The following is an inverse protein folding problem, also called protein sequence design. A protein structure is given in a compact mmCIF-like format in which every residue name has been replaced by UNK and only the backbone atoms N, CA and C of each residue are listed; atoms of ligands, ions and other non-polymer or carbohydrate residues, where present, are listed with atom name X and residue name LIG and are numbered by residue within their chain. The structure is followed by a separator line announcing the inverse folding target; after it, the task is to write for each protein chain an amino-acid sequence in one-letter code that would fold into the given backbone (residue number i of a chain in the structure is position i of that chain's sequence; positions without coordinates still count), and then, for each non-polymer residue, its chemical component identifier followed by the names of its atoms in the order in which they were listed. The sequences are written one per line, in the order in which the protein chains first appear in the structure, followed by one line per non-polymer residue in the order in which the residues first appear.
data_IF_587997479568
#
_entry.id   IF_587997479568
#
_cell.length_a   1.000
_cell.length_b   1.000
_cell.length_c   1.000
_cell.angle_alpha   90.00
_cell.angle_beta   90.00
_cell.angle_gamma   90.00
#
_symmetry.space_group_name_H-M   'P 1'
#
loop_
_entity.id
_entity.type
_entity.pdbx_description
1 polymer ?
#
# COMPACT_ATOMS: atom_id res chain seq x y z
N UNK A 1 0.14 13.40 -8.90
CA UNK A 1 1.64 13.65 -7.97
C UNK A 1 2.10 13.25 -8.70
N UNK A 2 3.70 12.67 -9.51
CA UNK A 2 4.27 12.07 -9.45
C UNK A 2 4.99 11.06 -7.96
N UNK A 3 4.68 10.07 -7.51
CA UNK A 3 5.84 9.75 -6.20
C UNK A 3 6.52 8.42 -6.63
N UNK A 4 7.21 8.51 -5.88
CA UNK A 4 8.13 7.18 -6.24
C UNK A 4 9.03 6.76 -4.95
N UNK A 5 9.66 5.51 -5.13
CA UNK A 5 10.38 5.10 -4.04
C UNK A 5 11.85 6.09 -3.54
N UNK A 6 12.31 6.86 -4.79
CA UNK A 6 12.98 8.30 -4.20
C UNK A 6 12.70 9.26 -3.25
N UNK A 7 11.43 9.33 -3.19
CA UNK A 7 11.04 10.66 -2.39
C UNK A 7 11.17 9.84 -0.72
N UNK A 8 11.32 8.75 -0.68
CA UNK A 8 11.94 7.95 0.27
C UNK A 8 13.06 7.85 0.51
N UNK A 9 13.92 7.81 0.14
CA UNK A 9 15.24 7.36 0.18
C UNK A 9 15.86 7.73 1.30
N UNK A 10 15.56 8.55 2.31
CA UNK A 10 16.08 8.60 3.72
C UNK A 10 15.80 7.72 4.45
N UNK A 11 14.29 7.51 4.49
CA UNK A 11 13.60 6.38 5.48
C UNK A 11 14.02 4.74 4.43
N UNK A 12 14.02 4.70 3.61
CA UNK A 12 14.68 3.61 2.86
C UNK A 12 16.60 3.39 3.62
N UNK A 13 17.18 4.11 3.41
CA UNK A 13 18.41 4.29 3.65
C UNK A 13 18.68 3.51 5.07
N UNK A 14 18.07 4.81 6.31
CA UNK A 14 17.83 4.00 7.48
C UNK A 14 17.17 2.55 7.83
N UNK A 15 16.09 2.21 7.04
CA UNK A 15 15.77 0.96 7.76
C UNK A 15 16.18 -0.31 7.41
N UNK A 16 17.17 -0.03 5.79
CA UNK A 16 18.01 -0.94 5.12
C UNK A 16 19.26 -0.97 5.94
N UNK A 17 19.98 -0.49 6.91
CA UNK A 17 20.91 -0.34 8.03
C UNK A 17 20.22 -1.75 8.93
N UNK A 18 19.12 -1.82 8.92
CA UNK A 18 18.49 -3.14 10.12
C UNK A 18 17.51 -4.27 9.08
N UNK A 19 16.99 -3.92 8.31
CA UNK A 19 15.87 -4.45 7.54
C UNK A 19 16.20 -4.93 6.08
N UNK A 20 15.87 -6.32 5.89
CA UNK A 20 15.39 -6.40 3.70
C UNK A 20 14.43 -5.14 3.85
N UNK A 21 14.31 -4.22 2.71
CA UNK A 21 13.25 -2.92 2.18
C UNK A 21 13.35 -3.48 0.75
N UNK A 22 12.04 -3.71 0.27
CA UNK A 22 11.40 -4.02 -0.82
C UNK A 22 10.65 -2.23 -1.24
N UNK A 23 10.84 -1.68 -1.83
CA UNK A 23 9.74 0.13 -2.09
C UNK A 23 9.35 -0.38 -3.87
N UNK A 24 8.85 -1.00 -4.47
CA UNK A 24 8.59 -0.67 -5.79
C UNK A 24 7.82 0.28 -6.00
N UNK A 25 8.48 0.58 -7.48
CA UNK A 25 7.94 1.60 -8.45
C UNK A 25 6.40 1.12 -8.19
N UNK A 26 4.86 1.91 -8.23
CA UNK A 26 3.57 1.79 -8.39
C UNK A 26 3.28 1.78 -9.34
N UNK A 27 2.80 1.26 -10.47
CA UNK A 27 1.72 1.89 -11.87
C UNK A 27 1.11 2.73 -11.53
N UNK A 28 -0.11 3.00 -10.75
CA UNK A 28 -0.51 4.57 -10.67
C UNK A 28 0.43 5.81 -10.53
N UNK A 29 1.43 5.25 -10.09
CA UNK A 29 2.64 6.20 -10.33
C UNK A 29 3.51 6.47 -10.70
N UNK A 30 3.35 5.42 -12.06
CA UNK A 30 4.98 6.13 -12.97
C UNK A 30 4.22 6.90 -13.64
N UNK A 31 5.36 7.39 -14.38
CA UNK A 31 4.85 8.21 -15.71
C UNK A 31 4.97 7.41 -17.15
N UNK A 32 5.50 6.68 -16.88
CA UNK A 32 5.06 5.44 -18.19
C UNK A 32 3.89 5.10 -18.01
N UNK A 33 3.36 5.18 -17.12
CA UNK A 33 1.82 4.38 -17.67
C UNK A 33 1.02 5.32 -17.14
N UNK A 34 1.43 7.02 -17.03
CA UNK A 34 0.75 7.88 -16.75
C UNK A 34 -0.28 8.66 -17.94
N UNK A 35 1.24 8.66 -19.13
CA UNK A 35 1.32 9.56 -20.33
C UNK A 35 1.58 10.95 -19.52
N UNK A 36 2.04 11.13 -18.46
CA UNK A 36 1.85 12.44 -17.98
C UNK A 36 3.37 13.26 -18.06
N UNK A 37 4.10 12.78 -19.16
CA UNK A 37 5.49 13.30 -19.76
C UNK A 37 6.56 12.50 -18.83
N UNK A 38 7.34 13.18 -19.01
CA UNK A 38 8.74 13.02 -18.37
C UNK A 38 9.16 13.39 -16.79
N UNK A 39 10.20 13.08 -16.59
CA UNK A 39 10.59 13.70 -14.95
C UNK A 39 10.84 15.04 -15.38
N UNK A 40 11.83 14.62 -16.16
CA UNK A 40 12.52 16.48 -16.64
C UNK A 40 10.86 17.36 -16.91
N UNK A 41 10.09 16.86 -17.78
CA UNK A 41 8.88 17.68 -18.30
C UNK A 41 7.92 17.56 -18.41
N UNK A 42 6.78 17.04 -16.61
CA UNK A 42 5.36 17.08 -16.32
C UNK A 42 4.63 17.52 -17.36
N UNK A 43 3.70 16.87 -17.93
CA UNK A 43 2.18 17.22 -18.33
C UNK A 43 0.69 16.70 -17.95
N UNK A 44 -0.53 17.51 -17.61
CA UNK A 44 -1.31 17.03 -17.56
C UNK A 44 -2.10 16.86 -18.71
N UNK A 45 -1.71 17.35 -19.99
CA UNK A 45 -2.59 18.63 -21.27
C UNK A 45 -2.52 16.78 -22.29
N UNK A 46 -1.46 15.79 -21.66
CA UNK A 46 -1.82 14.62 -23.09
C UNK A 46 -3.24 13.64 -22.33
N UNK A 47 -3.81 13.30 -23.73
CA UNK A 47 -4.97 12.20 -23.45
C UNK A 47 -4.41 11.12 -22.67
N UNK A 48 -5.27 10.41 -21.91
CA UNK A 48 -5.39 9.32 -21.01
C UNK A 48 -4.47 8.21 -22.18
N UNK A 49 -3.30 6.94 -22.02
CA UNK A 49 -3.29 5.93 -22.64
C UNK A 49 -4.50 5.44 -23.18
N UNK A 50 -4.48 4.59 -24.01
CA UNK A 50 -5.28 3.79 -24.93
C UNK A 50 -5.74 2.60 -24.11
N UNK A 51 -5.06 2.43 -23.07
CA UNK A 51 -5.11 1.06 -21.85
C UNK A 51 -5.75 1.30 -20.71
N UNK A 52 -6.50 2.58 -20.37
CA UNK A 52 -6.40 3.11 -19.37
C UNK A 52 -5.28 3.84 -18.46
N UNK A 53 -5.53 4.53 -17.18
CA UNK A 53 -4.51 4.77 -16.03
C UNK A 53 -5.04 3.47 -15.69
N UNK A 54 -3.70 2.79 -14.60
CA UNK A 54 -3.80 2.20 -14.08
C UNK A 54 -4.46 2.63 -12.53
N UNK A 55 -5.02 1.71 -11.70
CA UNK A 55 -5.83 1.90 -10.88
C UNK A 55 -4.95 1.22 -9.42
N UNK A 56 -5.67 2.28 -8.38
CA UNK A 56 -5.42 0.79 -6.82
C UNK A 56 -5.73 -0.27 -7.28
N UNK A 57 -6.24 -1.29 -7.64
CA UNK A 57 -6.22 -2.45 -8.14
C UNK A 57 -5.42 -2.66 -8.76
N UNK A 58 -4.57 -2.45 -9.65
CA UNK A 58 -3.33 -2.14 -10.92
C UNK A 58 -2.12 -2.37 -9.84
N UNK A 59 -2.17 -1.22 -8.90
CA UNK A 59 -1.11 -1.44 -7.68
C UNK A 59 -1.20 -2.47 -6.82
N UNK A 60 -2.09 -2.71 -6.46
CA UNK A 60 -2.45 -4.25 -5.28
C UNK A 60 -2.04 -5.51 -5.99
N UNK A 61 -2.09 -5.43 -7.40
CA UNK A 61 -1.47 -6.85 -7.98
C UNK A 61 -0.49 -6.84 -7.68
N UNK A 62 0.15 -5.98 -7.77
CA UNK A 62 2.09 -5.91 -7.95
C UNK A 62 2.19 -5.79 -6.78
N UNK A 63 1.56 -5.41 -5.35
CA UNK A 63 1.68 -5.69 -3.75
C UNK A 63 1.47 -6.93 -3.97
N UNK A 64 0.13 -7.52 -4.25
CA UNK A 64 0.01 -9.12 -3.89
C UNK A 64 1.14 -10.10 -4.55
N UNK A 65 1.96 -9.57 -5.59
CA UNK A 65 2.80 -10.73 -6.67
C UNK A 65 4.11 -10.57 -5.39
N UNK A 66 4.49 -9.25 -4.71
CA UNK A 66 5.56 -9.30 -3.76
C UNK A 66 5.27 -10.17 -2.76
N UNK A 67 4.31 -9.92 -2.19
CA UNK A 67 3.79 -11.40 -0.67
C UNK A 67 3.79 -11.97 -1.23
N UNK A 68 3.67 -12.85 -2.52
CA UNK A 68 3.50 -14.35 -2.58
C UNK A 68 4.81 -14.82 -3.02
N UNK A 69 5.76 -13.46 -3.31
CA UNK A 69 7.39 -14.13 -3.58
C UNK A 69 7.83 -14.25 -1.68
N UNK A 70 7.71 -13.15 -1.29
CA UNK A 70 8.59 -12.72 0.15
C UNK A 70 7.69 -14.08 1.50
N UNK A 71 6.41 -13.83 1.32
CA UNK A 71 5.38 -14.32 2.25
C UNK A 71 5.24 -16.01 2.02
N UNK A 72 4.61 -16.23 0.57
CA UNK A 72 4.34 -17.84 0.26
C UNK A 72 5.18 -18.47 -0.37
N UNK A 73 6.53 -18.03 -1.04
CA UNK A 73 7.63 -18.34 -1.91
C UNK A 73 8.91 -18.80 -0.24
N UNK A 74 8.92 -18.10 0.23
CA UNK A 74 10.31 -17.65 0.92
C UNK A 74 9.94 -17.79 2.52
N UNK A 75 8.58 -18.00 2.77
CA UNK A 75 8.32 -17.67 3.99
C UNK A 75 8.39 -16.42 5.20
N UNK A 76 8.40 -15.38 4.49
CA UNK A 76 9.28 -14.51 5.65
C UNK A 76 8.06 -13.78 6.19
N UNK A 77 8.47 -12.71 7.43
CA UNK A 77 7.75 -12.05 8.22
C UNK A 77 7.36 -10.82 7.35
N UNK A 78 6.60 -9.93 7.10
CA UNK A 78 6.35 -8.59 6.85
C UNK A 78 5.96 -7.77 7.26
N UNK A 79 6.39 -6.51 7.49
CA UNK A 79 5.52 -5.43 7.76
C UNK A 79 5.43 -4.52 6.13
N UNK A 80 4.09 -4.56 5.98
CA UNK A 80 4.06 -2.96 5.09
C UNK A 80 3.85 -2.61 5.55
N UNK A 81 4.62 -0.44 4.60
CA UNK A 81 4.40 0.96 5.00
C UNK A 81 3.44 1.45 4.43
N UNK A 82 2.45 2.09 4.08
CA UNK A 82 1.83 2.49 3.71
C UNK A 82 1.31 4.23 3.45
N UNK A 83 2.05 5.09 2.75
CA UNK A 83 1.75 6.32 2.44
C UNK A 83 0.62 6.86 1.74
N UNK A 84 -0.27 7.96 2.14
CA UNK A 84 -1.17 9.07 1.41
C UNK A 84 -1.84 8.14 0.38
N UNK A 85 -1.72 8.06 -0.65
CA UNK A 85 -2.90 7.27 -2.08
C UNK A 85 -2.70 5.46 -1.48
N UNK A 86 -1.40 5.66 -1.16
CA UNK A 86 -0.98 3.69 -0.99
C UNK A 86 -1.28 3.06 0.00
N UNK A 87 -2.00 3.56 0.80
CA UNK A 87 -3.27 2.86 2.00
C UNK A 87 -3.91 1.93 0.90
N UNK A 88 -4.76 2.46 0.19
CA UNK A 88 -5.70 1.59 -0.89
C UNK A 88 -5.11 0.68 -1.49
N UNK A 89 -4.41 0.73 -1.97
CA UNK A 89 -3.53 -0.45 -2.55
C UNK A 89 -3.22 -1.78 -1.98
N UNK A 90 -2.29 -1.17 -0.48
CA UNK A 90 -1.80 -2.02 0.40
C UNK A 90 -2.70 -2.63 1.06
N UNK A 91 -3.84 -2.08 1.58
CA UNK A 91 -5.24 -2.83 1.92
C UNK A 91 -5.47 -3.40 1.78
N UNK A 92 -6.26 -3.30 -0.05
CA UNK A 92 -6.64 -4.40 -1.18
C UNK A 92 -5.57 -5.63 -1.24
N UNK A 93 -4.13 -4.87 -1.17
CA UNK A 93 -3.29 -6.43 -1.61
C UNK A 93 -3.12 -7.29 0.04
N UNK A 94 -3.13 -6.73 0.58
CA UNK A 94 -3.49 -7.52 2.38
C UNK A 94 -4.39 -8.15 2.53
N UNK A 95 -4.73 -9.59 1.93
CA UNK A 95 -5.55 -10.49 1.84
C UNK A 95 -5.35 -11.54 3.19
N UNK A 96 -6.53 -11.73 3.46
CA UNK A 96 -6.61 -12.77 4.60
C UNK A 96 -5.63 -13.93 4.38
N UNK A 97 -5.09 -14.49 3.46
CA UNK A 97 -4.27 -15.40 2.95
C UNK A 97 -2.85 -15.25 3.39
N UNK A 98 -2.77 -13.81 3.50
CA UNK A 98 -1.26 -13.61 4.15
C UNK A 98 -1.11 -13.02 5.64
N UNK A 99 -2.09 -12.83 6.26
CA UNK A 99 -2.03 -12.52 7.45
C UNK A 99 -1.30 -13.66 8.36
N UNK A 100 -0.38 -13.33 9.65
CA UNK A 100 0.15 -14.40 9.79
C UNK A 100 -0.72 -15.43 10.79
N UNK A 101 -1.59 -14.40 11.12
CA UNK A 101 -2.57 -15.38 12.25
C UNK A 101 -3.41 -16.53 11.68
N UNK A 102 -3.60 -16.41 10.04
CA UNK A 102 -4.04 -17.44 9.34
C UNK A 102 -3.60 -18.17 8.80
N UNK A 103 -2.01 -17.80 8.33
CA UNK A 103 -1.12 -18.85 7.61
C UNK A 103 -0.65 -19.66 8.87
N UNK A 104 -0.42 -19.16 10.41
CA UNK A 104 0.33 -19.74 11.57
C UNK A 104 -1.32 -21.07 11.69
N UNK A 105 -2.19 -20.65 10.99
CA UNK A 105 -3.52 -21.70 11.86
C UNK A 105 -3.51 -22.83 10.32
N UNK A 106 -3.15 -22.76 9.61
CA UNK A 106 -3.16 -23.69 8.10
C UNK A 106 -1.27 -24.44 8.73
N UNK A 107 -0.81 -23.99 9.59
CA UNK A 107 1.14 -24.34 10.39
C UNK A 107 1.97 -23.93 8.74
N UNK A 108 1.33 -22.86 7.98
CA UNK A 108 2.64 -22.17 7.45
C UNK A 108 2.97 -21.15 7.61
N UNK A 109 4.48 -21.06 7.20
CA UNK A 109 5.76 -20.35 7.75
C UNK A 109 5.38 -18.39 7.03
N UNK A 110 5.92 -17.77 7.65
CA UNK A 110 5.63 -15.83 7.16
C UNK A 110 4.46 -15.60 7.75
N UNK A 111 4.46 -14.52 7.07
CA UNK A 111 3.05 -13.33 7.42
C UNK A 111 2.84 -12.01 6.82
N UNK A 112 1.91 -11.48 6.53
CA UNK A 112 2.18 -10.17 7.29
C UNK A 112 1.23 -9.43 8.54
N UNK A 113 2.42 -9.26 8.80
CA UNK A 113 2.26 -8.80 10.75
C UNK A 113 1.27 -7.51 10.97
N UNK A 114 1.54 -7.12 9.96
CA UNK A 114 0.80 -5.89 9.81
C UNK A 114 1.25 -4.32 9.07
N UNK A 115 0.22 -3.07 8.87
CA UNK A 115 0.33 -2.32 7.68
C UNK A 115 0.45 -1.33 8.84
N UNK A 116 1.64 -0.53 8.41
CA UNK A 116 1.82 0.97 9.27
C UNK A 116 1.19 1.93 8.15
N UNK A 117 -0.09 2.64 8.84
CA UNK A 117 -0.29 3.50 8.04
C UNK A 117 0.00 5.12 8.11
N UNK A 118 0.84 5.92 7.30
CA UNK A 118 1.41 6.43 7.75
C UNK A 118 0.68 7.92 6.63
N UNK A 119 0.35 8.44 6.76
CA UNK A 119 -0.76 9.92 6.69
C UNK A 119 -1.21 9.75 5.54
N UNK A 120 -2.23 8.79 5.33
CA UNK A 120 -2.89 8.00 4.31
C UNK A 120 -4.15 7.12 5.24
N UNK A 121 -5.27 7.10 3.74
CA UNK A 121 -6.38 6.89 4.51
C UNK A 121 -6.67 5.17 4.63
N UNK A 122 -7.27 4.95 5.44
CA UNK A 122 -8.07 3.44 5.94
C UNK A 122 -9.20 3.53 5.28
N UNK A 123 -9.52 2.75 4.34
CA UNK A 123 -10.54 2.70 3.60
C UNK A 123 -11.40 1.51 3.91
N UNK A 124 -12.74 1.23 4.40
CA UNK A 124 -13.02 -0.01 4.49
C UNK A 124 -13.85 -0.39 3.54
N UNK A 125 -13.58 -1.79 3.65
CA UNK A 125 -14.11 -2.85 2.57
C UNK A 125 -15.87 -1.98 1.71
N UNK A 126 -15.73 -1.50 0.59
CA UNK A 126 -16.64 -1.31 -0.70
C UNK A 126 -16.39 0.56 -0.15
N UNK A 127 -15.44 0.77 1.05
CA UNK A 127 -15.12 2.07 0.38
C UNK A 127 -14.47 2.78 -0.77
N UNK A 128 -14.63 4.39 -0.77
CA UNK A 128 -13.61 4.44 -1.96
C UNK A 128 -12.53 5.74 -1.20
N UNK A 129 -11.37 5.81 -1.84
CA UNK A 129 -10.08 7.00 -1.38
C UNK A 129 -10.78 8.65 -1.78
N UNK A 130 -11.60 8.38 -2.54
CA UNK A 130 -12.43 9.34 -3.91
C UNK A 130 -13.34 10.36 -2.88
N UNK A 131 -13.63 9.97 -1.64
CA UNK A 131 -14.29 10.31 -1.07
C UNK A 131 -13.76 12.24 -0.02
N UNK A 132 -14.94 13.24 -0.55
CA UNK A 132 -14.35 14.42 -0.53
C UNK A 132 -13.90 14.81 0.82
N UNK A 133 -12.61 15.41 1.53
CA UNK A 133 -11.97 15.56 2.35
C UNK A 133 -12.73 16.14 3.74
N UNK A 134 -13.96 15.90 3.39
CA UNK A 134 -14.59 17.07 4.54
C UNK A 134 -15.75 15.69 4.70
N UNK A 135 -16.36 14.93 3.82
CA UNK A 135 -17.06 13.85 3.83
C UNK A 135 -16.61 13.03 4.52
N UNK A 136 -15.17 12.43 4.70
CA UNK A 136 -14.94 10.98 4.96
C UNK A 136 -14.68 11.50 6.88
N UNK A 137 -14.45 12.70 7.58
CA UNK A 137 -14.60 13.16 9.04
C UNK A 137 -16.09 12.78 9.38
N UNK A 138 -17.23 13.62 8.70
CA UNK A 138 -18.68 13.24 8.97
C UNK A 138 -19.10 11.43 8.75
N UNK A 139 -18.61 10.77 7.72
CA UNK A 139 -18.93 9.33 7.78
C UNK A 139 -18.49 8.28 8.66
N UNK A 140 -17.56 8.91 9.25
CA UNK A 140 -16.32 8.48 10.46
C UNK A 140 -17.55 8.61 11.95
N UNK A 141 -17.72 9.95 12.08
CA UNK A 141 -18.69 10.47 13.28
C UNK A 141 -19.80 9.71 13.74
N UNK A 142 -20.34 8.59 13.06
CA UNK A 142 -21.84 8.11 13.49
C UNK A 142 -21.84 6.47 12.80
N UNK A 143 -21.04 5.67 12.24
CA UNK A 143 -20.75 4.83 12.25
C UNK A 143 -19.49 4.10 14.15
N UNK A 144 -20.06 3.14 14.11
CA UNK A 144 -19.31 2.11 14.90
C UNK A 144 -18.09 1.78 14.46
N UNK A 145 -16.86 2.21 15.07
CA UNK A 145 -15.27 2.43 14.67
C UNK A 145 -14.83 0.72 15.23
N UNK A 146 -15.63 0.02 14.34
CA UNK A 146 -15.01 -1.28 14.15
C UNK A 146 -13.88 -1.28 12.98
N UNK A 147 -14.14 -0.79 11.85
CA UNK A 147 -12.82 -0.36 10.97
C UNK A 147 -11.46 -0.15 11.75
N UNK A 148 -11.30 1.32 12.59
CA UNK A 148 -10.57 1.78 13.88
C UNK A 148 -9.93 1.39 14.61
N UNK A 149 -9.17 0.17 14.81
CA UNK A 149 -8.53 0.03 15.91
C UNK A 149 -7.17 -0.27 15.52
N UNK A 150 -6.39 0.58 15.02
CA UNK A 150 -4.98 1.17 14.77
C UNK A 150 -4.40 0.44 16.33
N UNK A 151 -4.17 -0.91 16.28
CA UNK A 151 -3.36 -1.18 17.48
C UNK A 151 -2.04 -1.65 17.13
N UNK A 152 -1.11 -0.61 17.10
CA UNK A 152 0.47 -0.62 17.00
C UNK A 152 0.70 -1.19 18.56
N UNK A 153 1.08 -2.43 17.75
CA UNK A 153 1.73 -3.39 19.07
C UNK A 153 3.16 -3.56 18.12
N UNK A 154 4.26 -2.40 19.13
CA UNK A 154 5.74 -2.64 19.00
C UNK A 154 5.72 -4.06 19.22
N UNK A 155 6.21 -4.86 18.50
CA UNK A 155 7.11 -6.04 19.09
C UNK A 155 9.22 -5.44 18.77
N UNK A 156 9.06 -5.21 20.14
CA UNK A 156 10.36 -5.28 20.34
C UNK A 156 11.05 -6.55 20.73
N UNK A 157 12.19 -7.31 20.61
CA UNK A 157 12.70 -8.61 21.03
C UNK A 157 13.11 -9.16 21.99
#
# INVERSE_FOLDING_TARGET
MYNSPAHYTTLLTTLRTKFPVSAPQLPSSDPLHTNAGTLANPTFANPAPASGLPSNATDAVLLAQILDDLVVAQGKYVVMIAHSAGGASSTEAAKLEYLVRERKAKGQKGGVLGILYMTTFAVCKGGSASMRFGEYYAAVEGKDLACFKIHVRVFLP
#
